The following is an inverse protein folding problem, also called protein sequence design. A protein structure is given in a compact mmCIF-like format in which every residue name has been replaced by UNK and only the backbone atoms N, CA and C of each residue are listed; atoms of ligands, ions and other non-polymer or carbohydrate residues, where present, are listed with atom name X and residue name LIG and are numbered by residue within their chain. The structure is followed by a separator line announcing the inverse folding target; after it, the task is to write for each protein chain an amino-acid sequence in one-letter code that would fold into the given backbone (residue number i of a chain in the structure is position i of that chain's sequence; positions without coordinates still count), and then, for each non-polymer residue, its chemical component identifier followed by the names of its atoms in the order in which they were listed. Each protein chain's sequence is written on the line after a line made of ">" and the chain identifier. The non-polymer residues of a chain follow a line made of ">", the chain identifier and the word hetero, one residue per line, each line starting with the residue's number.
data_IF_392384251207
#
_entry.id   IF_392384251207
#
_cell.length_a   1.000
_cell.length_b   1.000
_cell.length_c   1.000
_cell.angle_alpha   90.00
_cell.angle_beta   90.00
_cell.angle_gamma   90.00
#
_symmetry.space_group_name_H-M   'P 1'
#
loop_
_entity.id
_entity.type
_entity.pdbx_description
1 polymer ?
#
# COMPACT_ATOMS: atom_id res chain seq x y z
N UNK A 1 -18.14 21.36 -70.61
CA UNK A 1 -18.65 22.94 -69.73
C UNK A 1 -19.16 22.38 -68.66
N UNK A 2 -18.83 22.63 -67.73
CA UNK A 2 -17.54 23.82 -66.86
C UNK A 2 -16.57 23.30 -65.56
N UNK A 3 -15.48 23.81 -65.57
CA UNK A 3 -14.83 24.82 -64.88
C UNK A 3 -14.73 24.15 -63.53
N UNK A 4 -13.69 24.27 -62.93
CA UNK A 4 -13.14 24.11 -61.43
C UNK A 4 -13.12 25.72 -60.78
N UNK A 5 -13.45 26.15 -59.84
CA UNK A 5 -12.04 26.53 -58.76
C UNK A 5 -11.95 25.58 -57.35
N UNK A 6 -10.37 24.87 -57.47
CA UNK A 6 -9.43 25.79 -56.48
C UNK A 6 -9.78 26.20 -54.79
N UNK A 7 -8.82 25.77 -54.42
CA UNK A 7 -8.11 26.49 -52.54
C UNK A 7 -8.91 26.10 -51.65
N UNK A 8 -8.65 25.20 -50.37
CA UNK A 8 -8.18 25.76 -49.17
C UNK A 8 -8.15 24.79 -48.48
N UNK A 9 -6.00 24.65 -48.11
CA UNK A 9 -5.41 24.30 -47.19
C UNK A 9 -5.81 24.62 -45.70
N UNK A 10 -6.53 23.33 -44.65
CA UNK A 10 -6.91 23.92 -44.24
C UNK A 10 -5.74 22.80 -42.54
N UNK A 11 -4.80 23.51 -42.45
CA UNK A 11 -4.14 22.83 -41.36
C UNK A 11 -3.84 21.78 -40.37
N UNK A 12 -3.37 21.00 -40.84
CA UNK A 12 -2.81 19.96 -39.71
C UNK A 12 -2.48 20.04 -38.15
N UNK A 13 -2.94 20.27 -37.18
CA UNK A 13 -2.81 20.48 -36.24
C UNK A 13 -2.89 18.74 -35.30
N UNK A 14 -2.17 18.04 -35.99
CA UNK A 14 -1.57 16.86 -34.88
C UNK A 14 -1.14 17.22 -33.25
N UNK A 15 -2.30 17.46 -32.92
CA UNK A 15 -1.93 17.34 -31.29
C UNK A 15 -1.20 16.28 -30.86
N UNK A 16 0.02 16.25 -30.85
CA UNK A 16 1.17 15.28 -29.92
C UNK A 16 0.71 15.31 -28.98
N UNK A 17 -0.20 14.34 -28.59
CA UNK A 17 -0.75 14.34 -27.14
C UNK A 17 0.57 13.30 -26.53
N UNK A 18 1.25 13.73 -25.83
CA UNK A 18 2.12 13.09 -24.79
C UNK A 18 1.12 12.05 -24.10
N UNK A 19 1.86 10.64 -24.47
CA UNK A 19 1.07 9.96 -24.20
C UNK A 19 2.22 9.51 -22.73
N UNK A 20 1.95 10.53 -21.63
CA UNK A 20 1.76 10.23 -20.07
C UNK A 20 2.24 8.85 -20.26
N UNK A 21 3.45 8.51 -19.84
CA UNK A 21 3.39 7.24 -19.31
C UNK A 21 2.61 6.75 -18.34
N UNK A 22 1.49 5.45 -18.63
CA UNK A 22 0.65 5.16 -17.15
C UNK A 22 1.85 5.34 -15.77
N UNK A 23 0.96 6.01 -14.75
CA UNK A 23 1.91 5.75 -13.74
C UNK A 23 2.16 3.88 -13.58
N UNK A 24 3.42 4.16 -12.45
CA UNK A 24 3.56 2.72 -11.88
C UNK A 24 2.11 2.32 -11.08
N UNK A 25 1.67 1.42 -11.82
CA UNK A 25 0.71 0.81 -11.29
C UNK A 25 1.52 -0.13 -9.95
N UNK A 26 1.75 0.62 -8.80
CA UNK A 26 1.81 0.12 -7.75
C UNK A 26 1.38 -1.03 -6.89
N UNK A 27 2.62 -1.88 -6.73
CA UNK A 27 2.31 -3.12 -7.10
C UNK A 27 1.20 -3.91 -6.15
N UNK A 28 0.10 -4.01 -6.56
CA UNK A 28 -1.07 -4.02 -5.63
C UNK A 28 -0.62 -5.33 -4.76
N UNK A 29 -0.56 -5.01 -3.36
CA UNK A 29 -0.29 -5.78 -2.02
C UNK A 29 -1.44 -7.02 -2.19
N UNK A 30 -0.78 -7.64 -1.81
CA UNK A 30 -1.76 -8.96 -1.95
C UNK A 30 -2.34 -9.40 -0.48
N UNK A 31 -3.51 -9.19 -0.46
CA UNK A 31 -4.09 -9.66 1.11
C UNK A 31 -4.21 -11.50 0.84
N UNK A 32 -3.96 -11.66 1.84
CA UNK A 32 -3.73 -12.86 2.32
C UNK A 32 -3.42 -13.37 3.87
N UNK A 33 -3.52 -15.06 4.23
CA UNK A 33 -2.20 -15.29 5.17
C UNK A 33 -0.86 -15.71 4.95
N UNK A 34 0.01 -15.30 5.77
CA UNK A 34 1.10 -15.86 5.91
C UNK A 34 1.53 -15.66 7.30
N UNK A 35 2.54 -16.77 6.93
CA UNK A 35 2.92 -17.78 8.26
C UNK A 35 4.82 -16.94 8.01
N UNK A 36 5.25 -16.38 9.28
CA UNK A 36 6.68 -15.25 9.49
C UNK A 36 7.12 -16.62 10.78
N UNK A 37 8.34 -16.47 10.11
CA UNK A 37 9.23 -17.63 10.94
C UNK A 37 10.55 -16.38 11.39
N UNK A 38 10.10 -15.84 12.88
CA UNK A 38 11.25 -15.12 13.25
C UNK A 38 11.82 -15.82 15.47
N UNK A 39 13.26 -15.77 15.04
CA UNK A 39 13.59 -16.17 16.35
C UNK A 39 13.52 -17.37 16.46
N UNK A 40 13.35 -18.31 15.71
CA UNK A 40 12.48 -19.65 15.79
C UNK A 40 11.11 -19.81 16.17
N UNK A 41 10.50 -18.86 16.28
CA UNK A 41 8.75 -19.27 16.42
C UNK A 41 8.07 -18.77 15.03
N UNK A 42 6.92 -19.49 15.18
CA UNK A 42 6.48 -19.19 14.05
C UNK A 42 4.80 -17.98 14.52
N UNK A 43 4.74 -17.22 13.33
CA UNK A 43 3.90 -16.44 13.44
C UNK A 43 3.18 -16.18 12.30
N UNK A 44 1.52 -16.05 12.93
CA UNK A 44 0.66 -15.87 11.97
C UNK A 44 0.39 -14.41 11.88
N UNK A 45 0.07 -14.00 10.16
CA UNK A 45 -0.13 -12.67 10.14
C UNK A 45 -1.48 -13.00 8.82
N UNK A 46 -1.83 -11.67 8.86
CA UNK A 46 -2.91 -11.57 7.92
C UNK A 46 -2.97 -9.72 7.23
N UNK A 47 -2.96 -9.88 6.03
CA UNK A 47 -2.81 -8.76 5.50
C UNK A 47 -4.40 -8.66 4.49
N UNK A 48 -4.92 -7.56 4.92
CA UNK A 48 -6.34 -7.58 3.98
C UNK A 48 -6.29 -5.70 4.20
N UNK A 49 -7.03 -5.60 3.22
CA UNK A 49 -8.15 -4.37 2.99
C UNK A 49 -8.48 -3.83 4.21
N UNK A 50 -8.19 -2.33 4.75
CA UNK A 50 -8.70 -1.86 5.97
C UNK A 50 -8.89 -0.61 5.74
N UNK A 51 -9.05 0.23 6.80
CA UNK A 51 -9.27 1.96 7.14
C UNK A 51 -7.34 2.38 6.83
N UNK A 52 -7.95 3.14 6.74
CA UNK A 52 -6.67 3.78 6.63
C UNK A 52 -5.80 3.96 8.15
N UNK A 53 -5.08 3.59 8.95
CA UNK A 53 -4.22 3.65 10.08
C UNK A 53 -4.17 5.56 10.40
N UNK A 54 -3.06 5.55 11.39
CA UNK A 54 -2.48 6.74 12.34
C UNK A 54 -1.27 6.73 12.14
N UNK A 55 -0.62 7.72 12.26
CA UNK A 55 0.65 7.95 12.04
C UNK A 55 1.41 9.34 13.52
N UNK A 56 1.60 9.35 14.65
CA UNK A 56 2.21 10.37 15.31
C UNK A 56 2.92 10.97 14.67
N UNK A 57 2.35 12.24 14.67
CA UNK A 57 3.13 13.62 14.22
C UNK A 57 3.03 14.53 15.52
N UNK A 58 4.55 15.77 15.18
CA UNK A 58 4.41 17.00 15.84
C UNK A 58 3.05 17.57 15.48
N UNK A 59 1.94 17.71 14.98
CA UNK A 59 0.66 18.37 14.55
C UNK A 59 -0.24 17.09 15.13
N UNK A 60 0.12 16.15 15.52
CA UNK A 60 -1.42 15.29 16.29
C UNK A 60 -0.66 14.16 15.32
N UNK A 61 -2.05 13.15 15.35
CA UNK A 61 -2.31 11.93 14.35
C UNK A 61 -2.67 11.87 13.01
N UNK A 62 -1.76 12.01 12.38
CA UNK A 62 -2.09 12.03 10.88
C UNK A 62 -3.17 10.35 9.92
N UNK A 63 -3.43 10.57 8.99
CA UNK A 63 -3.91 9.37 8.48
C UNK A 63 -2.51 9.07 7.77
N UNK A 64 -2.29 7.18 7.71
CA UNK A 64 -1.97 6.29 6.55
C UNK A 64 -2.53 5.86 5.53
N UNK A 65 -2.30 5.81 4.94
CA UNK A 65 -3.32 4.36 3.94
C UNK A 65 -2.34 3.71 3.66
N UNK A 66 -2.85 2.12 3.42
CA UNK A 66 -2.39 0.88 3.26
C UNK A 66 -3.14 -0.35 3.68
N UNK A 67 -2.50 -1.60 3.06
CA UNK A 67 -3.40 -2.38 3.85
C UNK A 67 -3.17 -2.66 5.18
N UNK A 68 -3.83 -3.62 6.44
CA UNK A 68 -4.20 -3.49 7.43
C UNK A 68 -2.89 -4.86 7.33
N UNK A 69 -2.06 -4.92 8.40
CA UNK A 69 -1.43 -6.00 9.05
C UNK A 69 -2.00 -6.44 10.47
N UNK A 70 -2.37 -7.40 10.47
CA UNK A 70 -2.82 -8.25 12.17
C UNK A 70 -1.86 -9.46 11.87
N UNK A 71 -1.29 -9.49 13.27
CA UNK A 71 -0.17 -10.71 13.63
C UNK A 71 -0.25 -11.39 14.96
N UNK A 72 -0.12 -12.71 14.89
CA UNK A 72 -0.51 -12.97 16.38
C UNK A 72 0.29 -14.31 16.36
N UNK A 73 0.46 -15.10 17.32
CA UNK A 73 -0.01 -14.66 18.70
C UNK A 73 1.31 -13.98 19.34
N UNK A 74 1.16 -13.22 19.81
CA UNK A 74 1.94 -12.08 21.13
C UNK A 74 0.93 -11.43 22.23
N UNK A 75 1.91 -10.81 23.10
CA UNK A 75 1.87 -10.53 24.31
C UNK A 75 1.31 -8.94 24.23
N UNK A 76 0.83 -7.82 25.04
CA UNK A 76 0.77 -6.31 24.99
C UNK A 76 1.82 -6.10 24.95
N UNK A 77 3.22 -6.28 25.58
CA UNK A 77 4.61 -5.71 25.98
C UNK A 77 5.16 -5.83 24.54
N UNK A 78 4.48 -7.41 23.81
CA UNK A 78 5.52 -7.57 22.41
C UNK A 78 5.55 -6.97 21.32
N UNK A 79 5.41 -5.37 21.49
CA UNK A 79 4.66 -4.29 20.21
C UNK A 79 5.84 -4.20 18.91
N UNK A 80 7.11 -4.45 19.38
CA UNK A 80 8.55 -3.84 18.96
C UNK A 80 8.42 -5.36 17.94
N UNK A 81 8.31 -6.22 18.45
CA UNK A 81 8.71 -7.35 17.97
C UNK A 81 7.45 -7.55 16.83
N UNK A 82 6.28 -7.71 17.22
CA UNK A 82 4.92 -7.47 16.55
C UNK A 82 4.95 -6.82 15.19
N UNK A 83 5.78 -5.80 15.37
CA UNK A 83 5.97 -4.55 14.02
C UNK A 83 6.89 -5.11 13.44
N UNK A 84 8.08 -5.64 13.68
CA UNK A 84 8.93 -7.13 13.10
C UNK A 84 8.23 -8.25 12.52
N UNK A 85 7.61 -8.62 12.65
CA UNK A 85 6.61 -9.80 12.18
C UNK A 85 6.08 -9.47 10.84
N UNK A 86 5.15 -7.78 11.26
CA UNK A 86 4.43 -7.16 10.45
C UNK A 86 4.96 -6.86 9.16
N UNK A 87 6.12 -6.42 9.26
CA UNK A 87 7.03 -5.88 8.17
C UNK A 87 7.46 -7.12 7.55
N UNK A 88 8.01 -7.97 7.84
CA UNK A 88 8.18 -9.55 6.83
C UNK A 88 6.68 -9.96 5.89
N UNK A 89 5.57 -10.16 6.73
CA UNK A 89 4.37 -9.73 6.15
C UNK A 89 4.32 -9.51 5.38
N UNK A 90 3.73 -8.09 5.47
CA UNK A 90 3.92 -7.02 4.14
C UNK A 90 4.70 -6.97 2.93
N UNK A 91 6.27 -7.81 3.42
CA UNK A 91 7.26 -7.93 2.55
C UNK A 91 7.15 -8.93 1.38
N UNK A 92 6.20 -10.10 2.31
CA UNK A 92 5.76 -11.45 1.74
C UNK A 92 4.72 -11.16 0.89
N UNK A 93 3.72 -10.56 1.21
CA UNK A 93 2.92 -9.82 0.39
C UNK A 93 2.83 -8.46 -0.73
N UNK A 94 4.43 -8.69 -1.10
CA UNK A 94 4.06 -7.92 -2.05
C UNK A 94 4.78 -6.33 -1.95
N UNK A 95 4.19 -5.48 -0.76
CA UNK A 95 4.43 -4.17 0.00
C UNK A 95 5.50 -3.73 1.02
N UNK A 96 5.77 -2.49 1.26
CA UNK A 96 6.48 -2.22 2.26
C UNK A 96 6.02 -1.80 3.88
N UNK A 97 6.23 -2.00 4.28
CA UNK A 97 5.78 -1.70 5.82
C UNK A 97 6.01 -0.27 6.36
N UNK A 98 4.85 0.35 6.54
CA UNK A 98 4.95 1.79 7.10
C UNK A 98 5.26 1.77 8.65
N UNK A 99 6.62 2.25 9.26
CA UNK A 99 6.91 1.93 10.39
C UNK A 99 6.34 2.95 11.07
N UNK A 100 6.04 4.37 10.90
CA UNK A 100 5.34 5.19 11.84
C UNK A 100 3.67 4.58 11.82
N UNK A 101 3.24 3.67 11.25
CA UNK A 101 1.76 3.35 11.44
C UNK A 101 1.14 3.26 13.32
N UNK A 102 0.79 3.27 13.67
CA UNK A 102 0.48 2.96 15.26
C UNK A 102 -0.13 1.91 15.25
N UNK A 103 0.10 1.03 16.09
CA UNK A 103 -0.15 -0.45 15.80
C UNK A 103 -1.07 -0.47 17.38
N UNK A 104 -2.22 -1.37 17.21
CA UNK A 104 -3.53 -1.53 18.39
C UNK A 104 -3.06 -3.03 18.77
N UNK A 105 -3.26 -3.41 20.32
CA UNK A 105 -3.24 -4.90 20.96
C UNK A 105 -4.82 -5.32 21.19
N UNK A 106 -5.28 -6.43 20.53
CA UNK A 106 -6.30 -7.22 20.89
C UNK A 106 -6.35 -8.47 21.20
N UNK A 107 -7.02 -9.11 21.63
CA UNK A 107 -7.17 -10.70 21.78
C UNK A 107 -5.81 -11.42 21.17
N UNK A 108 -4.79 -11.08 21.91
CA UNK A 108 -3.46 -12.03 21.54
C UNK A 108 -3.10 -11.78 20.09
N UNK A 109 -3.21 -10.26 19.62
CA UNK A 109 -3.17 -9.47 18.27
C UNK A 109 -2.49 -8.39 18.70
N UNK A 110 -1.67 -8.14 17.56
CA UNK A 110 -1.12 -6.41 17.43
C UNK A 110 -1.79 -6.27 15.80
N UNK A 111 -2.66 -5.77 15.46
CA UNK A 111 -3.03 -4.80 13.94
C UNK A 111 -2.34 -3.53 13.74
N UNK A 112 -2.32 -3.25 12.88
CA UNK A 112 -1.86 -2.09 12.29
C UNK A 112 -1.86 -2.14 10.88
N UNK A 113 -2.94 -0.84 10.99
CA UNK A 113 -4.00 -0.03 9.99
C UNK A 113 -2.92 0.30 9.31
N UNK A 114 -3.39 0.82 7.87
CA UNK A 114 -2.47 1.29 7.41
C UNK A 114 -1.09 1.09 7.39
N UNK A 115 -0.14 -0.25 7.98
CA UNK A 115 0.56 -0.58 8.14
C UNK A 115 0.94 -1.11 6.69
N UNK A 116 0.48 -1.83 5.46
CA UNK A 116 1.60 -2.25 4.34
C UNK A 116 0.73 -1.41 3.01
N UNK A 117 2.07 -1.20 2.55
CA UNK A 117 1.98 -0.21 0.89
C UNK A 117 2.63 -0.85 -0.05
#
# INVERSE_FOLDING_TARGET
>A
MNLTPILLSGMAAGLSACVAAPAPQGASVKGGAYAVMQEGAEYQAQVSAGRAGKALTRAGAQPVSGATVRVAPFGMDQGKHAKDVAAQACTQAGGRFQPQAVGGYAAGAWEFEGGCV
#
